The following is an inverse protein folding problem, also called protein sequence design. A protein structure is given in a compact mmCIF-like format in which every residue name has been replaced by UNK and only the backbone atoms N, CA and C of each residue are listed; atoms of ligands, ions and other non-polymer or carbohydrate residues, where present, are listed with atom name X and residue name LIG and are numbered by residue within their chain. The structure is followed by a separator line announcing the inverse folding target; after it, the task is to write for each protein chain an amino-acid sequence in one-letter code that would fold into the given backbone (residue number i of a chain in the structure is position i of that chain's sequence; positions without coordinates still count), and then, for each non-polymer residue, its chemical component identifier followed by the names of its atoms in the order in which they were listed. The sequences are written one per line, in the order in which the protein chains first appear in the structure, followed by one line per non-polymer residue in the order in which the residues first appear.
data_IF_197292837682
#
_entry.id   IF_197292837682
#
_cell.length_a   1.000
_cell.length_b   1.000
_cell.length_c   1.000
_cell.angle_alpha   90.00
_cell.angle_beta   90.00
_cell.angle_gamma   90.00
#
_symmetry.space_group_name_H-M   'P 1'
#
loop_
_entity.id
_entity.type
_entity.pdbx_description
1 polymer ?
#
# COMPACT_ATOMS: atom_id res chain seq x y z
N UNK A 1 -2.11 8.35 18.82
CA UNK A 1 -2.95 9.61 18.34
C UNK A 1 -3.88 9.71 19.35
N UNK A 2 -4.09 11.15 20.05
CA UNK A 2 -4.25 11.56 21.15
C UNK A 2 -6.40 11.76 20.16
N UNK A 3 -7.14 11.77 21.22
CA UNK A 3 -8.42 12.37 21.48
C UNK A 3 -8.39 14.09 20.86
N UNK A 4 -7.09 14.48 21.28
CA UNK A 4 -7.05 16.13 20.02
C UNK A 4 -6.91 16.14 18.95
N UNK A 5 -6.39 14.79 18.38
CA UNK A 5 -6.29 15.39 17.04
C UNK A 5 -8.00 15.44 16.13
N UNK A 6 -8.63 14.49 16.76
CA UNK A 6 -10.24 14.31 16.78
C UNK A 6 -11.12 15.91 17.07
N UNK A 7 -10.89 15.95 17.87
CA UNK A 7 -11.27 17.25 18.67
C UNK A 7 -10.61 18.84 18.01
N UNK A 8 -9.42 18.51 17.56
CA UNK A 8 -8.90 20.07 16.62
C UNK A 8 -9.85 20.16 15.10
N UNK A 9 -10.41 18.57 14.44
CA UNK A 9 -10.39 18.32 13.09
C UNK A 9 -11.96 18.61 13.44
N UNK A 10 -12.38 18.49 14.28
CA UNK A 10 -13.94 18.64 14.49
C UNK A 10 -14.03 20.21 14.81
N UNK A 11 -13.49 20.72 15.73
CA UNK A 11 -13.62 22.57 15.87
C UNK A 11 -13.14 23.23 14.65
N UNK A 12 -12.02 22.64 13.59
CA UNK A 12 -11.91 23.39 12.27
C UNK A 12 -13.29 22.76 11.53
N UNK A 13 -13.92 22.04 11.26
CA UNK A 13 -15.17 21.80 10.68
C UNK A 13 -16.12 22.53 11.50
N UNK A 14 -16.17 23.27 12.42
CA UNK A 14 -17.21 23.66 13.11
C UNK A 14 -17.14 25.21 12.40
N UNK A 15 -16.13 25.57 12.66
CA UNK A 15 -15.25 26.60 11.91
C UNK A 15 -15.79 27.27 10.54
N UNK A 16 -15.37 25.87 9.74
CA UNK A 16 -15.64 26.51 8.34
C UNK A 16 -17.38 26.33 8.05
N UNK A 17 -18.09 26.41 8.91
CA UNK A 17 -19.36 26.64 8.95
C UNK A 17 -20.06 28.12 8.59
N UNK A 18 -18.83 29.53 9.17
CA UNK A 18 -18.81 30.52 9.33
C UNK A 18 -18.20 30.84 8.27
N UNK A 19 -17.45 30.42 7.09
CA UNK A 19 -17.44 30.27 5.70
C UNK A 19 -18.11 30.69 4.81
N UNK A 20 -17.87 31.52 3.66
CA UNK A 20 -18.58 31.90 2.34
C UNK A 20 -18.85 30.13 1.87
N UNK A 21 -19.63 30.37 0.74
CA UNK A 21 -19.88 28.81 0.10
C UNK A 21 -18.46 27.99 -0.67
N UNK A 22 -18.31 28.94 -1.48
CA UNK A 22 -16.77 28.70 -2.23
C UNK A 22 -15.37 28.62 -1.11
N UNK A 23 -15.41 29.42 -0.18
CA UNK A 23 -14.28 29.20 0.73
C UNK A 23 -14.55 28.24 1.70
N UNK A 24 -15.96 27.06 2.07
CA UNK A 24 -16.08 26.56 2.76
C UNK A 24 -16.00 25.13 2.07
N UNK A 25 -16.05 25.54 0.75
CA UNK A 25 -16.45 23.99 -0.72
C UNK A 25 -14.47 23.74 0.21
N UNK A 26 -13.55 24.66 -0.09
CA UNK A 26 -12.08 24.68 -0.93
C UNK A 26 -11.30 24.25 0.83
N UNK A 27 -11.94 24.70 1.74
CA UNK A 27 -11.37 24.55 3.21
C UNK A 27 -11.78 23.31 3.56
N UNK A 28 -13.16 22.79 3.21
CA UNK A 28 -13.54 21.13 3.83
C UNK A 28 -12.86 20.50 3.15
N UNK A 29 -12.47 20.72 1.39
CA UNK A 29 -11.78 19.43 0.82
C UNK A 29 -10.61 19.53 1.56
N UNK A 30 -9.83 20.66 1.35
CA UNK A 30 -8.74 20.17 2.12
C UNK A 30 -8.12 19.88 3.48
N UNK A 31 -9.16 19.97 4.22
CA UNK A 31 -9.68 19.49 5.45
C UNK A 31 -9.81 17.77 5.50
N UNK A 32 -10.51 17.35 4.32
CA UNK A 32 -10.66 16.10 4.28
C UNK A 32 -9.33 14.98 3.81
N UNK A 33 -8.84 15.57 2.96
CA UNK A 33 -7.24 15.18 2.28
C UNK A 33 -6.52 15.13 3.36
N UNK A 34 -6.49 16.09 4.20
CA UNK A 34 -5.39 16.37 5.31
C UNK A 34 -5.69 15.01 6.42
N UNK A 35 -7.11 15.68 6.86
CA UNK A 35 -7.46 14.09 7.83
C UNK A 35 -7.18 12.69 7.55
N UNK A 36 -7.48 12.27 6.03
CA UNK A 36 -7.01 10.83 5.47
C UNK A 36 -5.49 10.66 6.15
N UNK A 37 -4.24 11.34 6.06
CA UNK A 37 -2.96 11.37 6.06
C UNK A 37 -3.02 11.54 7.91
N UNK A 38 -3.38 12.62 8.26
CA UNK A 38 -3.47 12.95 9.94
C UNK A 38 -4.20 11.71 10.65
N UNK A 39 -5.18 10.97 10.62
CA UNK A 39 -5.30 10.05 11.46
C UNK A 39 -4.97 8.59 11.07
N UNK A 40 -3.93 8.64 10.10
CA UNK A 40 -3.66 7.38 9.84
C UNK A 40 -2.93 6.74 11.06
N UNK A 41 -2.98 5.26 11.41
CA UNK A 41 -1.74 4.92 12.44
C UNK A 41 -0.67 4.78 12.21
N UNK A 42 0.09 4.99 12.84
CA UNK A 42 2.12 4.60 12.12
C UNK A 42 2.24 3.43 11.96
N UNK A 43 2.65 2.85 10.64
CA UNK A 43 2.56 1.65 10.21
C UNK A 43 4.34 1.05 10.27
N UNK A 44 4.63 0.36 11.05
CA UNK A 44 5.89 -0.14 10.78
C UNK A 44 6.80 -0.59 9.50
N UNK A 45 6.10 -0.82 8.30
CA UNK A 45 6.49 -0.61 7.01
C UNK A 45 6.77 0.35 6.26
N UNK A 46 8.08 1.10 5.98
CA UNK A 46 8.46 2.21 5.40
C UNK A 46 7.85 2.92 4.40
N UNK A 47 7.09 4.22 4.97
CA UNK A 47 6.33 5.28 3.72
C UNK A 47 4.59 4.67 3.41
N UNK A 48 4.77 3.47 4.24
CA UNK A 48 2.79 2.76 4.00
C UNK A 48 2.01 3.45 4.50
N UNK A 49 2.44 4.38 5.35
CA UNK A 49 1.61 5.19 6.31
C UNK A 49 1.28 6.07 5.28
N UNK A 50 1.75 7.19 4.24
CA UNK A 50 2.24 7.84 3.44
C UNK A 50 1.04 7.46 2.03
N UNK A 51 1.89 6.08 1.24
CA UNK A 51 1.36 5.25 0.21
C UNK A 51 0.07 5.10 0.38
N UNK A 52 -0.82 4.06 1.56
CA UNK A 52 -2.28 4.36 2.05
C UNK A 52 -3.03 5.35 1.61
N UNK A 53 -3.02 5.97 2.22
CA UNK A 53 -3.72 7.65 1.56
C UNK A 53 -3.66 7.86 0.78
N UNK A 54 -2.56 7.94 0.12
CA UNK A 54 -1.92 8.22 -1.72
C UNK A 54 -2.89 7.36 -2.20
N UNK A 55 -3.07 6.22 -2.43
CA UNK A 55 -3.78 5.63 -3.28
C UNK A 55 -5.57 5.21 -2.92
N UNK A 56 -5.61 5.72 -1.90
CA UNK A 56 -6.92 5.67 -1.60
C UNK A 56 -7.72 7.01 -2.23
N UNK A 57 -6.86 7.92 -2.49
CA UNK A 57 -7.08 9.49 -2.95
C UNK A 57 -7.15 9.57 -4.55
N UNK A 58 -5.87 8.10 -4.98
CA UNK A 58 -5.79 8.22 -6.48
C UNK A 58 -7.03 7.26 -6.92
N UNK A 59 -7.38 6.40 -6.18
CA UNK A 59 -8.82 5.10 -6.78
C UNK A 59 -9.60 6.22 -6.10
N UNK A 60 -9.74 6.60 -5.86
CA UNK A 60 -11.41 7.80 -5.75
C UNK A 60 -11.57 8.55 -6.64
N UNK A 61 -10.40 9.06 -7.01
CA UNK A 61 -10.31 9.86 -8.43
C UNK A 61 -10.65 9.03 -9.64
N UNK A 62 -10.00 7.97 -9.72
CA UNK A 62 -10.59 6.47 -10.84
C UNK A 62 -11.59 6.74 -10.94
N UNK A 63 -12.17 6.34 -9.74
CA UNK A 63 -13.52 5.41 -9.71
C UNK A 63 -14.48 7.06 -10.07
N UNK A 64 -14.46 8.01 -9.29
CA UNK A 64 -15.26 9.58 -9.82
C UNK A 64 -14.78 9.95 -11.27
N UNK A 65 -14.30 9.70 -12.03
CA UNK A 65 -13.64 9.70 -13.71
C UNK A 65 -14.35 8.76 -14.26
N UNK A 66 -14.75 7.48 -13.68
CA UNK A 66 -15.20 6.61 -14.15
C UNK A 66 -16.95 6.50 -14.14
N UNK A 67 -17.66 6.73 -12.89
CA UNK A 67 -18.59 7.20 -13.10
C UNK A 67 -19.18 8.56 -13.14
N UNK A 68 -18.41 9.90 -13.55
CA UNK A 68 -19.33 10.94 -13.64
C UNK A 68 -19.56 11.17 -15.42
N UNK A 69 -20.51 11.38 -15.80
CA UNK A 69 -21.02 11.59 -16.88
C UNK A 69 -19.77 12.79 -17.57
N UNK A 70 -19.13 12.43 -19.17
CA UNK A 70 -18.49 12.94 -19.86
C UNK A 70 -18.72 14.49 -19.92
N UNK A 71 -19.46 15.01 -19.92
CA UNK A 71 -20.19 16.47 -20.23
C UNK A 71 -19.62 16.85 -18.82
N UNK A 72 -19.40 16.39 -17.93
CA UNK A 72 -18.99 16.94 -16.34
C UNK A 72 -17.39 16.84 -16.33
N UNK A 73 -16.98 15.85 -16.47
CA UNK A 73 -15.43 15.08 -15.99
C UNK A 73 -14.53 16.41 -15.80
N UNK A 74 -14.49 17.65 -16.93
CA UNK A 74 -13.39 18.05 -17.45
C UNK A 74 -13.58 19.65 -17.40
N UNK A 75 -14.73 20.15 -16.35
CA UNK A 75 -15.02 21.56 -16.02
C UNK A 75 -13.73 22.00 -15.22
N UNK A 76 -13.19 23.30 -15.15
CA UNK A 76 -12.33 24.05 -15.26
C UNK A 76 -12.62 23.77 -13.50
N UNK A 77 -13.59 23.73 -12.81
CA UNK A 77 -13.38 23.37 -11.47
C UNK A 77 -13.45 22.19 -10.41
N UNK A 78 -13.48 21.25 -11.71
CA UNK A 78 -12.88 19.96 -11.29
C UNK A 78 -11.78 19.47 -11.57
N UNK A 79 -10.95 20.43 -12.78
CA UNK A 79 -10.01 20.09 -13.19
C UNK A 79 -9.36 21.01 -11.36
N UNK A 80 -9.53 22.12 -11.12
CA UNK A 80 -8.54 22.77 -10.44
C UNK A 80 -8.67 22.29 -9.07
N UNK A 81 -9.75 21.19 -8.69
CA UNK A 81 -9.94 20.38 -7.47
C UNK A 81 -8.56 19.06 -7.34
N UNK A 82 -8.85 18.52 -8.64
CA UNK A 82 -7.95 17.54 -8.75
C UNK A 82 -6.37 17.82 -8.36
N UNK A 83 -6.02 19.09 -9.13
CA UNK A 83 -4.57 19.60 -9.03
C UNK A 83 -4.56 20.29 -7.91
N UNK A 84 -5.64 20.61 -7.20
CA UNK A 84 -5.65 21.37 -5.75
C UNK A 84 -4.69 19.92 -4.53
N UNK A 85 -5.49 18.91 -5.11
CA UNK A 85 -5.46 17.27 -4.39
C UNK A 85 -4.17 17.06 -4.65
N UNK A 86 -3.47 17.06 -6.12
CA UNK A 86 -1.90 17.05 -5.89
C UNK A 86 -0.95 17.64 -5.56
N UNK A 87 -1.47 18.61 -5.56
CA UNK A 87 -0.66 19.84 -4.91
C UNK A 87 -0.61 19.76 -3.61
N UNK A 88 -2.02 19.09 -2.70
CA UNK A 88 -1.72 18.84 -1.11
C UNK A 88 -1.11 17.65 -1.11
N UNK A 89 -1.22 16.59 -1.77
CA UNK A 89 -0.17 15.35 -1.42
C UNK A 89 1.52 15.92 -1.93
N UNK A 90 1.61 16.74 -2.56
CA UNK A 90 3.03 17.01 -3.00
C UNK A 90 3.35 18.08 -1.72
N UNK A 91 3.20 18.88 -1.58
CA UNK A 91 3.28 19.69 -0.39
C UNK A 91 3.57 18.52 0.97
N UNK A 92 2.63 17.64 1.46
CA UNK A 92 2.61 16.72 2.44
C UNK A 92 4.23 15.94 2.22
N UNK A 93 4.63 15.86 0.71
CA UNK A 93 5.93 15.05 0.20
C UNK A 93 7.12 16.04 0.65
N UNK A 94 6.68 17.19 0.19
CA UNK A 94 7.95 18.53 0.42
C UNK A 94 8.07 18.35 2.25
N UNK A 95 7.62 18.31 2.90
CA UNK A 95 7.56 17.92 4.64
C UNK A 95 8.62 17.57 4.64
N UNK A 96 9.26 16.45 3.90
CA UNK A 96 10.35 15.79 3.96
C UNK A 96 12.00 16.60 4.14
N UNK A 97 11.46 17.90 3.39
CA UNK A 97 12.92 18.90 3.77
C UNK A 97 12.86 19.80 4.96
N UNK A 98 11.41 19.43 5.87
CA UNK A 98 11.59 20.45 6.79
C UNK A 98 12.83 19.80 7.99
N UNK A 99 13.67 20.23 8.43
CA UNK A 99 14.91 19.71 9.49
C UNK A 99 14.81 19.25 10.89
N UNK A 100 13.80 20.40 11.13
CA UNK A 100 13.15 20.27 12.68
C UNK A 100 12.36 19.74 12.99
N UNK A 101 11.53 19.42 12.90
CA UNK A 101 10.28 18.82 13.59
C UNK A 101 9.95 17.64 13.29
N UNK A 102 9.21 16.87 14.41
CA UNK A 102 8.35 15.68 14.03
C UNK A 102 7.07 16.29 12.85
N UNK A 103 6.61 15.38 12.08
CA UNK A 103 5.94 15.94 10.99
C UNK A 103 4.51 16.25 11.61
N UNK A 104 4.10 17.20 11.90
CA UNK A 104 2.81 17.11 12.81
C UNK A 104 1.76 16.23 12.25
N UNK A 105 1.49 16.07 11.14
CA UNK A 105 0.19 15.53 10.05
C UNK A 105 1.19 13.82 9.73
N UNK A 106 2.10 13.64 10.01
CA UNK A 106 2.45 12.14 9.47
C UNK A 106 3.39 11.38 10.55
N UNK A 107 2.86 10.73 10.75
CA UNK A 107 4.04 9.66 11.44
C UNK A 107 5.18 9.20 11.11
N UNK A 108 5.55 9.27 9.79
CA UNK A 108 6.67 8.79 9.48
C UNK A 108 7.01 10.00 8.41
N UNK A 109 8.39 10.45 7.88
CA UNK A 109 9.28 10.85 7.03
C UNK A 109 8.70 10.44 5.44
N UNK A 110 7.94 11.25 4.59
CA UNK A 110 7.64 10.97 3.72
C UNK A 110 8.53 10.04 2.89
N UNK A 111 7.86 9.75 1.30
CA UNK A 111 8.67 9.22 0.38
C UNK A 111 9.73 10.26 -0.11
N UNK A 112 10.30 9.88 -1.34
CA UNK A 112 11.51 10.36 -2.26
C UNK A 112 10.52 11.66 -3.22
N UNK A 113 10.38 12.79 -3.38
CA UNK A 113 9.35 13.41 -4.43
C UNK A 113 9.45 12.77 -5.35
N UNK A 114 10.53 12.49 -5.96
CA UNK A 114 10.03 11.66 -7.59
C UNK A 114 8.98 10.30 -7.37
N UNK A 115 9.29 9.62 -6.38
CA UNK A 115 8.47 8.66 -6.49
C UNK A 115 7.26 9.13 -6.43
N UNK A 116 6.52 10.08 -5.02
CA UNK A 116 5.12 10.77 -5.45
C UNK A 116 4.89 11.54 -6.85
N UNK A 117 5.54 11.87 -7.47
CA UNK A 117 5.53 12.54 -8.63
C UNK A 117 5.00 11.22 -9.50
N UNK A 118 5.91 9.99 -9.85
CA UNK A 118 5.80 8.99 -10.62
C UNK A 118 4.29 8.35 -10.40
N UNK A 119 3.88 8.30 -8.84
CA UNK A 119 2.64 7.71 -8.52
C UNK A 119 1.19 8.47 -8.91
N UNK A 120 2.02 9.78 -9.09
CA UNK A 120 0.46 10.56 -9.38
C UNK A 120 0.29 10.33 -10.78
N UNK A 121 1.32 10.29 -11.66
CA UNK A 121 1.28 10.13 -13.09
C UNK A 121 1.30 9.11 -13.14
N UNK A 122 1.51 7.89 -12.67
CA UNK A 122 0.50 6.18 -12.89
C UNK A 122 -1.13 6.78 -12.47
N UNK A 123 -1.33 7.41 -11.61
CA UNK A 123 -2.81 7.42 -11.21
C UNK A 123 -3.32 8.44 -12.01
N UNK A 124 -2.68 9.28 -12.95
CA UNK A 124 -3.21 10.10 -13.62
C UNK A 124 -3.61 9.62 -15.16
N UNK A 125 -2.31 8.80 -15.07
CA UNK A 125 -2.56 7.93 -16.75
C UNK A 125 -4.31 6.86 -16.65
N UNK A 126 -3.78 6.27 -15.73
CA UNK A 126 -5.13 5.48 -15.17
C UNK A 126 -6.04 5.99 -15.49
N UNK A 127 -6.46 7.18 -14.85
CA UNK A 127 -7.78 7.91 -14.81
C UNK A 127 -7.72 8.17 -16.26
N UNK A 128 -7.06 8.62 -17.00
CA UNK A 128 -6.93 8.85 -18.53
C UNK A 128 -7.53 7.73 -19.43
N UNK A 129 -6.92 6.94 -19.04
CA UNK A 129 -7.28 5.59 -19.78
C UNK A 129 -8.42 4.91 -19.19
N UNK A 130 -9.13 4.63 -18.38
CA UNK A 130 -10.15 4.81 -17.82
C UNK A 130 -11.31 5.59 -18.30
N UNK A 131 -11.30 6.97 -18.67
CA UNK A 131 -11.77 8.25 -19.53
C UNK A 131 -12.38 7.57 -20.35
N UNK A 132 -11.60 7.30 -21.11
CA UNK A 132 -11.22 6.87 -22.72
C UNK A 132 -12.43 5.92 -22.93
N UNK A 133 -12.20 4.56 -22.44
CA UNK A 133 -13.26 3.52 -22.68
C UNK A 133 -14.74 3.75 -22.56
N UNK A 134 -15.40 3.02 -23.20
CA UNK A 134 -16.86 2.93 -22.65
C UNK A 134 -17.29 1.95 -22.04
N UNK A 135 -17.25 2.38 -21.10
CA UNK A 135 -17.37 1.15 -19.72
C UNK A 135 -18.79 1.32 -19.31
N UNK A 136 -19.79 0.29 -19.67
CA UNK A 136 -20.68 -0.41 -19.23
C UNK A 136 -20.93 -1.44 -17.47
N UNK A 137 -21.24 -2.34 -17.30
CA UNK A 137 -21.25 -3.02 -16.19
C UNK A 137 -20.08 -3.41 -15.71
N UNK A 138 -18.96 -3.46 -16.64
CA UNK A 138 -17.31 -4.11 -16.28
C UNK A 138 -16.81 -2.89 -15.07
N UNK A 139 -17.01 -1.78 -14.84
CA UNK A 139 -16.82 -0.75 -13.71
C UNK A 139 -17.72 -0.80 -12.76
N UNK A 140 -18.90 -1.59 -12.50
CA UNK A 140 -19.68 -1.52 -11.28
C UNK A 140 -19.56 -3.18 -10.78
N UNK A 141 -19.04 -3.79 -11.84
CA UNK A 141 -18.57 -5.37 -11.35
C UNK A 141 -17.15 -5.16 -10.55
N UNK A 142 -16.46 -4.46 -11.63
CA UNK A 142 -14.77 -3.69 -10.54
C UNK A 142 -14.92 -3.30 -9.40
N UNK A 143 -15.86 -2.25 -9.37
CA UNK A 143 -16.15 -1.54 -7.67
C UNK A 143 -16.84 -2.37 -6.98
N UNK A 144 -17.87 -3.71 -7.39
CA UNK A 144 -18.21 -4.19 -6.17
C UNK A 144 -17.38 -5.14 -5.80
N UNK A 145 -16.24 -5.39 -6.83
CA UNK A 145 -15.61 -6.55 -6.52
C UNK A 145 -14.64 -6.27 -5.56
N UNK A 146 -13.66 -4.78 -5.70
CA UNK A 146 -13.04 -4.42 -5.31
C UNK A 146 -13.42 -3.77 -3.51
N UNK A 147 -14.55 -3.11 -3.49
CA UNK A 147 -15.77 -3.04 -2.23
C UNK A 147 -15.60 -4.61 -1.56
N UNK A 148 -15.96 -5.99 -1.89
CA UNK A 148 -16.12 -7.09 -1.46
C UNK A 148 -14.75 -7.58 -1.03
N UNK A 149 -14.40 -7.16 -2.11
CA UNK A 149 -12.19 -7.79 -1.75
C UNK A 149 -11.91 -6.95 -0.24
N UNK A 150 -11.91 -5.57 -0.18
CA UNK A 150 -11.66 -4.66 1.16
C UNK A 150 -12.52 -4.98 2.18
N UNK A 151 -13.72 -5.53 2.18
CA UNK A 151 -14.67 -5.78 3.38
C UNK A 151 -14.22 -7.58 3.62
N UNK A 152 -13.88 -8.36 2.98
CA UNK A 152 -13.37 -9.30 3.68
C UNK A 152 -12.11 -9.19 3.83
N UNK A 153 -10.77 -8.63 3.30
CA UNK A 153 -9.62 -8.09 4.00
C UNK A 153 -9.77 -7.31 5.40
N UNK A 154 -10.99 -6.41 5.43
CA UNK A 154 -11.04 -5.87 6.77
C UNK A 154 -11.78 -6.66 7.50
N UNK A 155 -12.38 -7.79 7.53
CA UNK A 155 -12.56 -9.59 8.00
C UNK A 155 -11.45 -9.61 8.80
N UNK A 156 -11.08 -9.94 10.21
CA UNK A 156 -10.21 -11.29 10.69
C UNK A 156 -10.17 -12.71 10.22
N UNK A 157 -11.28 -13.15 10.10
CA UNK A 157 -11.95 -14.41 9.48
C UNK A 157 -11.94 -14.72 8.13
N UNK A 158 -12.61 -13.75 7.69
CA UNK A 158 -12.63 -13.73 6.42
C UNK A 158 -10.84 -13.48 5.37
N UNK A 159 -10.38 -13.02 6.08
CA UNK A 159 -8.83 -12.98 5.64
C UNK A 159 -8.09 -14.28 6.22
N UNK A 160 -8.50 -14.92 6.47
CA UNK A 160 -7.93 -16.21 7.23
C UNK A 160 -8.31 -17.15 6.32
N UNK A 161 -9.50 -17.06 5.75
CA UNK A 161 -9.80 -18.16 5.07
C UNK A 161 -9.40 -17.93 3.68
N UNK A 162 -9.48 -16.85 3.05
CA UNK A 162 -9.02 -16.63 1.62
C UNK A 162 -7.98 -16.75 1.24
N UNK A 163 -6.71 -16.47 2.62
CA UNK A 163 -5.63 -16.83 2.95
C UNK A 163 -5.36 -18.64 2.87
N UNK A 164 -5.84 -19.34 3.43
CA UNK A 164 -6.09 -21.03 3.55
C UNK A 164 -6.57 -21.10 2.07
N UNK A 165 -7.43 -20.92 1.31
CA UNK A 165 -8.01 -20.68 0.11
C UNK A 165 -7.21 -20.74 -0.88
N UNK A 166 -6.80 -19.42 -0.85
CA UNK A 166 -4.95 -19.39 -1.77
C UNK A 166 -4.57 -20.27 -1.74
N UNK A 167 -3.74 -20.10 -0.48
CA UNK A 167 -2.75 -21.26 0.00
C UNK A 167 -3.03 -23.05 -0.92
N UNK A 168 -4.33 -23.13 -0.50
CA UNK A 168 -4.42 -24.54 -0.84
C UNK A 168 -4.38 -24.66 -2.43
N UNK A 169 -5.10 -23.72 -2.91
CA UNK A 169 -5.08 -23.73 -4.69
C UNK A 169 -3.64 -23.62 -5.25
N UNK A 170 -2.52 -21.98 -4.50
CA UNK A 170 -1.23 -22.54 -4.87
C UNK A 170 -0.72 -23.87 -5.14
N UNK A 171 -0.82 -24.48 -3.68
CA UNK A 171 -0.60 -26.11 -3.64
C UNK A 171 -0.90 -27.20 -4.84
N UNK A 172 -2.28 -26.85 -5.16
CA UNK A 172 -2.75 -27.95 -5.83
C UNK A 172 -2.02 -27.53 -7.45
N UNK A 173 -1.69 -26.27 -7.63
CA UNK A 173 -1.02 -25.83 -9.09
C UNK A 173 0.65 -26.66 -8.94
N UNK A 174 1.01 -26.82 -7.98
CA UNK A 174 2.18 -27.89 -7.96
C UNK A 174 2.33 -29.01 -8.04
N UNK A 175 1.04 -29.64 -8.41
CA UNK A 175 1.09 -31.56 -7.95
C UNK A 175 0.48 -31.83 -9.56
N UNK A 176 0.91 -31.45 -10.83
CA UNK A 176 1.12 -32.64 -11.44
C UNK A 176 2.55 -33.30 -11.94
N UNK A 177 3.78 -32.29 -11.49
CA UNK A 177 5.18 -32.57 -12.17
C UNK A 177 6.41 -33.31 -11.25
N UNK A 178 5.74 -33.61 -10.20
CA UNK A 178 6.84 -34.11 -9.17
C UNK A 178 6.56 -35.58 -9.06
N UNK A 179 5.88 -35.91 -9.60
CA UNK A 179 5.56 -37.36 -9.42
C UNK A 179 6.43 -38.43 -10.09
N UNK A 180 7.34 -38.34 -10.63
CA UNK A 180 8.37 -38.83 -11.53
C UNK A 180 9.98 -38.81 -11.98
N UNK A 181 10.36 -37.94 -11.16
CA UNK A 181 11.78 -37.58 -10.63
C UNK A 181 12.64 -38.22 -9.92
N UNK A 182 11.84 -39.14 -9.30
CA UNK A 182 12.68 -40.44 -8.28
C UNK A 182 12.67 -41.67 -8.52
N UNK A 183 13.13 -42.16 -9.76
CA UNK A 183 13.61 -43.44 -10.35
C UNK A 183 14.86 -43.46 -10.67
N UNK A 184 15.76 -43.06 -11.12
CA UNK A 184 17.07 -42.17 -11.67
C UNK A 184 17.55 -41.80 -11.31
N UNK A 185 18.49 -42.38 -9.96
CA UNK A 185 19.73 -42.11 -9.45
C UNK A 185 20.16 -43.64 -8.84
N UNK A 186 21.07 -44.26 -9.96
CA UNK A 186 21.98 -45.46 -9.87
C UNK A 186 23.04 -44.31 -8.32
N UNK A 187 23.13 -45.25 -7.34
CA UNK A 187 24.21 -44.98 -6.45
C UNK A 187 25.90 -45.02 -6.83
N UNK A 188 26.86 -44.24 -7.16
CA UNK A 188 28.18 -44.94 -7.16
C UNK A 188 29.10 -43.83 -6.58
N UNK A 189 28.96 -44.55 -5.15
CA UNK A 189 30.65 -44.53 -4.54
C UNK A 189 31.40 -43.53 -5.40
N UNK A 190 31.57 -42.50 -4.46
CA UNK A 190 33.10 -41.82 -4.83
C UNK A 190 32.77 -40.65 -3.04
N UNK A 191 32.96 -41.50 -1.99
CA UNK A 191 33.52 -40.22 -1.00
C UNK A 191 34.13 -40.73 0.20
N UNK A 192 35.25 -41.69 -0.17
CA UNK A 192 36.37 -41.94 1.09
C UNK A 192 38.00 -41.83 0.35
N UNK A 193 38.23 -40.55 -0.02
CA UNK A 193 39.85 -40.53 0.19
C UNK A 193 39.93 -39.31 -0.15
N UNK A 194 40.46 -38.08 0.87
CA UNK A 194 41.21 -37.13 0.79
C UNK A 194 41.12 -36.30 2.16
N UNK A 195 41.54 -37.08 3.36
CA UNK A 195 41.67 -36.46 4.89
C UNK A 195 43.37 -36.58 4.04
N UNK A 196 44.50 -35.84 3.81
CA UNK A 196 45.12 -35.11 4.22
C UNK A 196 45.98 -33.89 3.49
N UNK A 197 46.63 -32.86 3.74
CA UNK A 197 47.26 -31.98 3.57
C UNK A 197 46.31 -30.57 3.59
N UNK A 198 46.62 -29.55 4.18
CA UNK A 198 46.64 -28.34 3.99
C UNK A 198 45.81 -27.36 4.26
N UNK A 199 46.88 -26.38 5.51
CA UNK A 199 45.82 -25.23 5.94
C UNK A 199 46.37 -24.11 5.15
N UNK A 200 45.37 -23.18 5.29
CA UNK A 200 45.59 -21.79 4.71
C UNK A 200 44.73 -21.86 3.11
N UNK A 201 43.46 -21.73 3.08
CA UNK A 201 43.29 -20.39 1.95
C UNK A 201 41.37 -19.90 2.72
N UNK A 202 41.38 -19.22 3.37
CA UNK A 202 40.45 -18.28 3.87
C UNK A 202 39.46 -17.86 2.67
N UNK A 203 38.83 -18.87 1.94
CA UNK A 203 36.99 -18.20 1.25
C UNK A 203 36.07 -17.61 2.64
N UNK A 204 35.43 -16.56 2.49
CA UNK A 204 34.95 -16.32 3.50
C UNK A 204 33.23 -16.98 2.94
N UNK A 205 32.79 -18.21 3.19
CA UNK A 205 30.62 -18.08 2.38
C UNK A 205 30.39 -17.70 3.97
N UNK A 206 30.34 -16.16 3.83
CA UNK A 206 29.40 -15.33 4.81
C UNK A 206 28.26 -14.98 3.80
N UNK A 207 27.45 -15.61 3.46
CA UNK A 207 26.19 -15.41 2.49
C UNK A 207 24.78 -16.26 2.29
N UNK A 208 24.05 -16.58 3.68
CA UNK A 208 23.36 -17.67 3.68
C UNK A 208 23.03 -17.81 5.56
N UNK A 209 22.95 -17.29 6.43
CA UNK A 209 22.41 -17.28 7.73
C UNK A 209 21.62 -16.34 8.56
N UNK A 210 21.09 -15.30 7.81
CA UNK A 210 20.30 -14.09 8.69
C UNK A 210 18.93 -14.41 8.59
N UNK A 211 18.60 -15.43 7.50
CA UNK A 211 16.89 -15.63 7.36
C UNK A 211 16.07 -16.87 8.44
N UNK A 212 16.80 -16.83 9.30
CA UNK A 212 16.17 -17.93 10.16
C UNK A 212 15.96 -18.07 11.87
N UNK A 213 15.45 -17.21 12.46
CA UNK A 213 15.12 -16.68 13.86
C UNK A 213 13.79 -17.20 13.96
N UNK A 214 13.78 -18.60 14.43
CA UNK A 214 12.65 -19.05 14.86
C UNK A 214 12.49 -18.82 16.62
N UNK A 215 11.55 -18.85 17.17
CA UNK A 215 11.37 -18.76 18.46
C UNK A 215 11.26 -20.02 19.20
N UNK A 216 12.76 -20.00 20.29
CA UNK A 216 12.82 -21.30 21.32
C UNK A 216 11.39 -21.61 21.78
N UNK A 217 10.46 -22.40 21.82
CA UNK A 217 9.83 -22.84 22.54
C UNK A 217 10.70 -23.67 23.94
N UNK A 218 10.49 -22.74 25.05
CA UNK A 218 10.89 -23.51 26.14
C UNK A 218 10.03 -24.23 26.68
N UNK A 219 10.11 -26.07 26.60
CA UNK A 219 9.73 -26.86 27.71
C UNK A 219 10.40 -27.36 28.79
N UNK A 220 9.54 -26.45 30.15
CA UNK A 220 10.13 -26.51 31.63
C UNK A 220 9.10 -27.63 31.77
N UNK A 221 9.82 -28.96 32.15
CA UNK A 221 9.41 -29.51 32.89
C UNK A 221 10.01 -29.39 34.37
N UNK A 222 9.73 -29.54 35.31
CA UNK A 222 9.87 -29.84 36.39
C UNK A 222 8.67 -29.53 37.65
#
# INVERSE_FOLDING_TARGET
MTLTHIAIFGALTFLAAFLSDRLRGFFLFTLSVLAVYALQPALPIRYLDFWLPTAALGLTFVFWISLTPRESRFTRGNLLSAAWMGLLILTLALTRFLPSAPSPLTPSVPPRLELVFAALLVVAALAALTGRVRFGWVHAVGLTALVVLLAVLKSPEASLWAAKTLRLANLQFRHPLVGNFLHHLPLHSHIARATDGDASRSFPARVCDVYFLLPRVDRGTD
#
